data_IF_584093179624
#
_entry.id   IF_584093179624
#
_cell.length_a   1.000
_cell.length_b   1.000
_cell.length_c   1.000
_cell.angle_alpha   90.00
_cell.angle_beta   90.00
_cell.angle_gamma   90.00
#
_symmetry.space_group_name_H-M   'P 1'
#
loop_
_entity.id
_entity.type
_entity.pdbx_description
1 polymer ?
#
# COMPACT_ATOMS: atom_id res chain seq x y z
N UNK A 1 -25.50 14.69 -3.75
CA UNK A 1 -24.05 14.00 -4.00
C UNK A 1 -23.80 12.74 -4.05
N UNK A 2 -23.85 11.67 -4.85
CA UNK A 2 -23.65 10.14 -5.13
C UNK A 2 -22.26 10.45 -4.54
N UNK A 3 -21.93 9.10 -3.56
CA UNK A 3 -20.43 8.82 -3.38
C UNK A 3 -20.09 8.20 -4.15
N UNK A 4 -19.11 8.09 -4.91
CA UNK A 4 -18.73 6.88 -6.34
C UNK A 4 -18.12 5.70 -5.04
N UNK A 5 -18.80 4.72 -5.96
CA UNK A 5 -18.79 3.49 -5.03
C UNK A 5 -17.17 2.80 -5.17
N UNK A 6 -16.30 2.29 -4.52
CA UNK A 6 -15.01 2.01 -5.38
C UNK A 6 -15.31 0.59 -6.14
N UNK A 7 -14.58 0.54 -7.22
CA UNK A 7 -14.73 -0.17 -8.26
C UNK A 7 -14.53 -1.89 -7.52
N UNK A 8 -15.69 -2.73 -8.36
CA UNK A 8 -15.58 -3.92 -7.54
C UNK A 8 -15.40 -4.87 -8.98
N UNK A 9 -14.71 -6.18 -8.41
CA UNK A 9 -14.65 -7.20 -9.15
C UNK A 9 -15.72 -7.76 -10.24
N UNK A 10 -15.53 -8.42 -11.01
CA UNK A 10 -14.35 -8.90 -12.01
C UNK A 10 -13.83 -6.63 -12.36
N UNK A 11 -12.40 -6.94 -12.52
CA UNK A 11 -11.64 -5.89 -12.76
C UNK A 11 -11.60 -5.78 -14.60
N UNK A 12 -12.52 -5.18 -15.27
CA UNK A 12 -12.35 -5.12 -16.68
C UNK A 12 -11.75 -4.02 -17.17
N UNK A 13 -11.78 -2.92 -16.76
CA UNK A 13 -11.05 -1.83 -17.38
C UNK A 13 -10.00 -1.17 -16.37
N UNK A 14 -9.09 -1.01 -16.98
CA UNK A 14 -7.96 -0.62 -16.79
C UNK A 14 -7.66 0.85 -15.43
N UNK A 15 -8.48 1.55 -15.63
CA UNK A 15 -8.78 2.68 -14.76
C UNK A 15 -9.29 2.06 -13.28
N UNK A 16 -10.74 1.62 -13.35
CA UNK A 16 -10.84 0.54 -12.24
C UNK A 16 -9.58 -0.22 -11.22
N UNK A 17 -8.71 -0.87 -11.71
CA UNK A 17 -7.94 -1.53 -10.94
C UNK A 17 -6.93 -0.68 -10.94
N UNK A 18 -6.47 1.07 -11.61
CA UNK A 18 -5.82 1.85 -11.30
C UNK A 18 -6.03 2.89 -9.80
N UNK A 19 -8.22 2.99 -9.52
CA UNK A 19 -8.49 3.43 -8.79
C UNK A 19 -8.03 2.43 -7.44
N UNK A 20 -8.28 1.16 -7.51
CA UNK A 20 -8.52 0.30 -6.23
C UNK A 20 -6.42 0.46 -6.00
N UNK A 21 -6.00 0.84 -6.34
CA UNK A 21 -4.30 0.88 -6.46
C UNK A 21 -4.40 1.81 -5.80
N UNK A 22 -4.71 3.38 -6.10
CA UNK A 22 -4.97 4.66 -5.62
C UNK A 22 -5.36 4.56 -3.67
N UNK A 23 -6.47 4.01 -4.33
CA UNK A 23 -7.35 4.07 -3.01
C UNK A 23 -5.98 3.54 -1.80
N UNK A 24 -5.77 1.91 -2.03
CA UNK A 24 -5.17 1.19 -1.35
C UNK A 24 -3.63 2.23 -0.97
N UNK A 25 -3.42 2.80 -1.52
CA UNK A 25 -1.93 3.85 -1.55
C UNK A 25 -2.69 5.16 -0.35
N UNK A 26 -3.48 5.20 -0.67
CA UNK A 26 -4.14 6.74 0.04
C UNK A 26 -4.48 6.00 1.57
N UNK A 27 -5.29 5.05 1.42
CA UNK A 27 -5.22 4.10 3.08
C UNK A 27 -4.38 4.31 3.81
N UNK A 28 -3.12 3.36 3.22
CA UNK A 28 -2.10 2.87 4.14
C UNK A 28 -1.22 4.70 4.13
N UNK A 29 -0.95 5.63 3.33
CA UNK A 29 -0.28 6.80 3.75
C UNK A 29 -1.39 7.36 5.16
N UNK A 30 -2.32 7.53 5.22
CA UNK A 30 -2.91 7.62 6.36
C UNK A 30 -1.97 7.26 7.59
N UNK A 31 -1.24 6.43 7.58
CA UNK A 31 -1.03 5.30 9.08
C UNK A 31 -2.16 5.36 9.74
N UNK A 32 -3.38 4.81 9.81
CA UNK A 32 -4.47 4.82 10.80
C UNK A 32 -4.70 2.91 10.67
N UNK A 33 -3.91 2.19 11.44
CA UNK A 33 -4.41 0.55 11.51
C UNK A 33 -5.36 0.47 11.51
N UNK A 34 -6.45 0.79 11.91
CA UNK A 34 -7.74 0.87 11.99
C UNK A 34 -8.74 1.15 10.68
N UNK A 35 -8.28 1.96 10.38
CA UNK A 35 -8.74 2.05 9.18
C UNK A 35 -8.31 1.43 7.75
N UNK A 36 -7.16 1.51 7.94
CA UNK A 36 -6.81 0.21 6.69
C UNK A 36 -7.32 -0.81 6.76
N UNK A 37 -7.03 -1.75 8.26
CA UNK A 37 -8.14 -3.02 8.06
C UNK A 37 -9.58 -3.23 7.13
N UNK A 38 -10.37 -1.96 7.57
CA UNK A 38 -11.77 -2.11 6.87
C UNK A 38 -11.48 -2.36 5.60
N UNK A 39 -10.53 -2.33 4.74
CA UNK A 39 -10.38 -2.56 3.22
C UNK A 39 -10.06 -4.20 3.28
N UNK A 40 -10.43 -4.90 3.94
CA UNK A 40 -9.62 -6.22 3.61
C UNK A 40 -10.93 -6.65 4.60
N UNK A 41 -10.81 -8.23 4.34
CA UNK A 41 -11.88 -9.00 4.50
C UNK A 41 -11.82 -9.13 6.11
N UNK A 42 -13.13 -9.60 7.10
CA UNK A 42 -12.21 -10.11 8.63
C UNK A 42 -11.88 -11.40 9.02
N UNK A 43 -11.51 -12.18 7.99
CA UNK A 43 -10.78 -13.13 7.82
C UNK A 43 -9.74 -13.02 7.11
N UNK A 44 -9.15 -11.84 6.52
CA UNK A 44 -8.23 -12.16 5.49
C UNK A 44 -6.88 -12.34 5.20
N UNK A 45 -6.51 -13.09 4.68
CA UNK A 45 -5.22 -13.91 4.72
C UNK A 45 -3.78 -13.32 4.31
N UNK A 46 -2.82 -12.38 5.01
CA UNK A 46 -1.48 -11.93 4.74
C UNK A 46 -0.41 -12.34 4.50
N UNK A 47 0.36 -12.65 3.60
CA UNK A 47 1.99 -12.72 4.27
C UNK A 47 2.75 -11.27 4.10
N UNK A 48 3.39 -10.71 4.51
CA UNK A 48 4.31 -9.75 4.28
C UNK A 48 5.34 -10.35 4.77
N UNK A 49 6.37 -9.98 3.87
CA UNK A 49 7.59 -10.57 3.79
C UNK A 49 7.91 -12.07 4.43
N UNK A 50 8.30 -12.44 5.40
CA UNK A 50 8.12 -13.69 5.84
C UNK A 50 6.82 -13.92 7.65
N UNK A 51 6.25 -12.91 7.37
CA UNK A 51 5.24 -12.70 8.26
C UNK A 51 3.95 -13.31 7.98
N UNK A 52 3.31 -14.35 8.34
CA UNK A 52 1.67 -14.89 7.82
C UNK A 52 1.04 -14.11 8.88
N UNK A 53 -0.03 -13.15 8.78
CA UNK A 53 -0.93 -12.95 9.38
C UNK A 53 -2.57 -13.61 8.54
N UNK A 54 -3.55 -13.07 10.01
CA UNK A 54 -5.24 -13.52 9.71
C UNK A 54 -5.94 -12.85 10.35
N UNK A 55 -6.51 -12.35 9.44
CA UNK A 55 -7.85 -11.46 10.39
C UNK A 55 -7.61 -10.07 10.61
N UNK A 56 -8.55 -8.98 10.78
CA UNK A 56 -8.22 -7.63 11.25
C UNK A 56 -7.42 -7.31 11.79
N UNK A 57 -7.90 -8.02 13.31
CA UNK A 57 -7.08 -7.77 14.48
C UNK A 57 -5.57 -7.80 14.69
N UNK A 58 -5.14 -9.02 13.65
CA UNK A 58 -3.54 -9.49 13.34
C UNK A 58 -3.20 -8.16 12.33
N UNK A 59 -4.21 -7.63 11.33
CA UNK A 59 -3.65 -6.35 10.38
C UNK A 59 -3.46 -5.45 11.68
N UNK A 60 -4.66 -4.60 12.32
CA UNK A 60 -4.28 -3.54 12.82
C UNK A 60 -2.98 -3.96 13.94
N UNK A 61 -2.42 -5.27 14.58
CA UNK A 61 -1.38 -5.18 15.27
C UNK A 61 0.13 -5.16 14.95
N UNK A 62 0.21 -5.59 13.21
CA UNK A 62 1.03 -5.04 12.37
C UNK A 62 1.81 -3.98 12.06
N UNK A 63 0.53 -3.46 11.85
CA UNK A 63 0.30 -1.82 10.88
C UNK A 63 0.67 -1.31 12.75
N UNK A 64 0.38 -1.23 13.33
CA UNK A 64 0.60 -0.08 14.58
C UNK A 64 1.82 -0.62 15.08
N UNK A 65 2.56 -1.89 14.57
CA UNK A 65 4.69 -2.10 14.68
C UNK A 65 4.63 -1.14 13.43
N UNK A 66 4.39 -1.13 12.74
CA UNK A 66 5.12 -0.69 11.40
C UNK A 66 5.16 0.58 11.10
N UNK A 67 4.06 1.15 11.87
CA UNK A 67 3.89 2.67 11.84
C UNK A 67 4.38 3.18 13.16
N UNK A 68 4.94 2.57 14.10
CA UNK A 68 5.54 2.72 15.17
C UNK A 68 7.49 3.01 15.72
N UNK A 69 7.81 2.06 14.32
CA UNK A 69 8.76 2.42 13.90
C UNK A 69 9.68 2.58 12.23
N UNK A 70 8.86 2.79 11.47
CA UNK A 70 8.65 3.36 10.21
C UNK A 70 8.14 5.01 9.97
N UNK A 71 8.83 5.89 10.91
CA UNK A 71 8.82 7.15 10.81
C UNK A 71 8.54 8.17 9.58
N UNK A 72 7.65 8.98 9.58
CA UNK A 72 7.49 9.82 7.89
C UNK A 72 7.36 8.99 6.89
N UNK A 73 7.05 7.99 6.88
CA UNK A 73 6.35 6.80 5.81
C UNK A 73 5.29 7.84 4.77
N UNK A 74 5.79 7.45 3.27
CA UNK A 74 5.39 7.89 2.31
C UNK A 74 5.70 6.80 1.40
N UNK A 75 4.43 6.49 0.55
CA UNK A 75 3.86 5.44 0.24
C UNK A 75 4.00 5.87 -1.67
N UNK A 76 4.21 5.06 -2.26
CA UNK A 76 3.76 5.59 -3.78
C UNK A 76 3.73 3.57 -4.38
N UNK A 77 2.15 3.52 -5.10
CA UNK A 77 2.05 2.29 -5.32
C UNK A 77 1.73 2.77 -7.16
N UNK A 78 2.00 1.75 -7.90
CA UNK A 78 1.79 1.49 -9.19
C UNK A 78 1.50 0.23 -9.60
N UNK A 79 -0.14 0.04 -10.30
CA UNK A 79 -0.58 -0.92 -10.71
C UNK A 79 0.46 -1.67 -12.30
N UNK A 80 0.77 -3.17 -11.80
CA UNK A 80 1.58 -4.00 -12.91
C UNK A 80 0.90 -4.52 -13.32
N UNK A 81 -0.84 -5.37 -13.55
CA UNK A 81 -1.17 -5.89 -13.82
C UNK A 81 -2.46 -6.62 -13.15
N UNK A 82 -3.68 -6.67 -13.91
CA UNK A 82 -4.65 -7.48 -13.04
C UNK A 82 -5.86 -8.60 -14.02
N UNK A 83 -6.15 -9.01 -13.63
CA UNK A 83 -7.07 -10.68 -14.47
C UNK A 83 -8.12 -10.94 -12.92
N UNK A 84 -9.51 -10.50 -13.78
CA UNK A 84 -10.83 -10.81 -12.61
C UNK A 84 -10.83 -10.42 -11.51
N UNK A 85 -10.48 -11.10 -10.47
CA UNK A 85 -10.62 -10.87 -8.76
C UNK A 85 -8.98 -10.28 -8.46
N UNK A 86 -7.82 -10.06 -9.57
CA UNK A 86 -6.77 -10.04 -8.88
C UNK A 86 -5.79 -8.56 -9.19
N UNK A 87 -4.95 -8.20 -8.70
CA UNK A 87 -4.15 -7.30 -9.25
C UNK A 87 -2.99 -7.37 -8.46
N UNK A 88 -2.05 -7.13 -9.74
CA UNK A 88 -0.34 -7.01 -9.08
C UNK A 88 -0.11 -5.68 -8.63
N UNK A 89 0.92 -5.65 -8.09
CA UNK A 89 0.94 -4.19 -7.87
C UNK A 89 2.78 -4.09 -7.17
N UNK A 90 3.08 -2.88 -7.80
CA UNK A 90 4.65 -2.30 -7.36
C UNK A 90 4.28 -1.20 -6.66
N UNK A 91 5.87 -1.01 -5.39
CA UNK A 91 5.53 -0.13 -4.82
C UNK A 91 7.04 0.41 -4.09
N UNK A 92 7.24 1.24 -3.38
CA UNK A 92 8.46 2.05 -3.03
C UNK A 92 7.76 2.77 -1.64
N UNK A 93 8.44 2.90 -0.81
CA UNK A 93 8.16 3.90 0.25
C UNK A 93 9.38 4.10 1.48
N UNK A 94 9.20 5.55 1.33
CA UNK A 94 10.35 5.95 2.21
C UNK A 94 10.05 6.36 3.74
N UNK A 95 10.69 5.91 4.89
CA UNK A 95 10.87 6.32 6.03
C UNK A 95 11.97 6.12 6.17
N UNK A 96 12.24 6.31 7.82
CA UNK A 96 12.53 6.83 8.65
C UNK A 96 12.96 6.18 10.30
N UNK A 97 14.26 5.40 10.69
CA UNK A 97 14.34 5.14 11.78
C UNK A 97 14.31 6.07 13.10
N UNK A 98 13.95 5.70 14.09
CA UNK A 98 14.28 6.43 15.14
C UNK A 98 15.92 6.89 15.69
N UNK A 99 16.47 6.51 14.82
CA UNK A 99 18.17 6.94 14.77
C UNK A 99 18.49 8.43 13.28
N UNK A 100 17.37 8.40 12.70
CA UNK A 100 17.48 9.03 11.57
C UNK A 100 17.58 8.32 10.41
N UNK A 101 17.89 7.31 10.51
CA UNK A 101 18.30 6.69 9.13
C UNK A 101 17.34 6.45 7.91
N UNK A 102 17.11 6.92 7.14
CA UNK A 102 16.66 6.73 6.31
C UNK A 102 16.84 5.59 5.04
N UNK A 103 15.16 5.04 4.88
CA UNK A 103 14.96 3.99 3.99
C UNK A 103 14.15 4.29 2.87
N UNK A 104 15.09 3.47 1.90
CA UNK A 104 13.51 3.08 0.78
C UNK A 104 13.42 1.76 0.78
N UNK A 105 11.93 1.48 0.57
CA UNK A 105 11.54 -0.10 0.33
C UNK A 105 11.05 -0.21 -0.43
N UNK A 106 11.49 -1.22 -1.57
CA UNK A 106 10.97 -1.62 -2.94
C UNK A 106 10.19 -2.93 -2.33
N UNK A 107 9.25 -2.83 -3.13
CA UNK A 107 7.94 -4.04 -2.76
C UNK A 107 7.70 -4.58 -3.98
N UNK A 108 6.66 -5.52 -4.24
CA UNK A 108 5.95 -6.30 -4.88
C UNK A 108 4.73 -7.05 -4.83
N UNK A 109 3.26 -7.14 -4.71
CA UNK A 109 2.23 -7.17 -3.97
C UNK A 109 1.34 -8.13 -4.98
N UNK A 110 0.70 -8.86 -4.33
CA UNK A 110 -0.26 -9.47 -5.19
C UNK A 110 -1.65 -9.71 -4.18
N UNK A 111 -2.41 -9.32 -4.94
CA UNK A 111 -3.67 -8.70 -4.08
C UNK A 111 -5.24 -9.69 -5.06
N UNK A 112 -5.84 -10.22 -4.00
CA UNK A 112 -7.41 -10.96 -4.04
C UNK A 112 -8.33 -10.28 -3.62
N UNK A 113 -9.25 -10.09 -4.19
CA UNK A 113 -10.29 -9.86 -3.29
C UNK A 113 -11.86 -10.75 -3.45
N UNK A 114 -12.76 -9.80 -2.42
CA UNK A 114 -14.26 -10.83 -2.54
C UNK A 114 -15.02 -10.22 -3.65
N UNK A 115 -16.06 -10.43 -3.82
CA UNK A 115 -17.43 -9.79 -4.61
C UNK A 115 -17.60 -8.59 -4.16
N UNK A 116 -17.64 -8.46 -3.14
CA UNK A 116 -17.75 -6.97 -2.09
C UNK A 116 -16.43 -5.76 -2.21
N UNK A 117 -15.45 -6.54 -2.76
CA UNK A 117 -14.69 -5.41 -3.33
C UNK A 117 -13.23 -5.63 -2.02
N UNK A 118 -13.54 -6.49 -1.19
CA UNK A 118 -12.54 -6.36 0.01
C UNK A 118 -11.40 -6.91 -0.16
N UNK A 119 -10.02 -6.61 0.39
CA UNK A 119 -9.11 -7.84 -0.20
C UNK A 119 -9.27 -8.74 1.08
N UNK A 120 -9.48 -10.23 0.37
CA UNK A 120 -9.25 -11.50 1.11
C UNK A 120 -8.01 -12.00 1.29
N UNK A 121 -7.10 -11.56 0.12
CA UNK A 121 -5.66 -12.32 0.23
C UNK A 121 -4.37 -11.11 -0.29
N UNK A 122 -3.24 -10.81 0.68
CA UNK A 122 -2.46 -9.83 0.03
C UNK A 122 -1.03 -10.79 0.63
N UNK A 123 0.10 -10.96 -0.41
CA UNK A 123 1.04 -11.62 -0.45
C UNK A 123 2.22 -10.72 -0.73
N UNK A 124 2.55 -10.29 0.24
CA UNK A 124 3.93 -8.60 -0.14
C UNK A 124 5.49 -9.54 0.40
N UNK A 125 6.24 -8.74 -0.96
CA UNK A 125 7.64 -9.22 -0.77
C UNK A 125 8.40 -8.03 -1.16
N UNK A 126 9.20 -7.91 -0.05
CA UNK A 126 10.14 -6.60 0.23
C UNK A 126 12.04 -5.95 0.43
N UNK A 127 12.13 -5.25 -0.30
CA UNK A 127 13.41 -5.22 -0.17
C UNK A 127 13.96 -3.91 0.26
N UNK A 128 14.15 -3.89 1.40
CA UNK A 128 15.01 -2.49 2.54
C UNK A 128 16.27 -1.95 1.92
N UNK A 129 16.71 -0.87 1.48
CA UNK A 129 17.99 -0.40 1.31
C UNK A 129 18.20 1.20 1.85
N UNK A 130 18.79 1.07 2.50
CA UNK A 130 19.67 2.53 3.23
C UNK A 130 19.89 3.43 2.56
N UNK A 131 19.45 4.95 2.48
CA UNK A 131 19.56 6.16 1.29
C UNK A 131 19.88 7.41 2.67
N UNK A 132 20.81 7.97 1.95
CA UNK A 132 21.17 9.69 2.75
C UNK A 132 19.63 10.19 2.16
N UNK A 133 19.63 11.05 3.48
CA UNK A 133 18.20 12.24 3.10
C UNK A 133 17.99 12.52 2.24
N UNK A 134 19.36 12.91 0.95
CA UNK A 134 19.09 14.03 -0.14
C UNK A 134 18.78 13.22 -1.10
N UNK A 135 19.06 11.53 -0.88
CA UNK A 135 18.42 10.55 -1.79
C UNK A 135 16.93 10.86 -1.92
N UNK A 136 16.03 10.87 -0.89
CA UNK A 136 14.47 10.81 -0.87
C UNK A 136 13.81 11.58 -2.02
N UNK A 137 12.79 10.97 -2.32
CA UNK A 137 12.62 11.01 -3.82
C UNK A 137 11.23 11.81 -3.04
N UNK A 138 10.70 10.96 -2.63
CA UNK A 138 8.96 11.62 -1.37
C UNK A 138 8.73 13.03 -0.96
N UNK A 139 8.53 13.75 -1.35
CA UNK A 139 8.29 15.09 -1.06
C UNK A 139 6.98 15.43 -1.49
N UNK A 140 6.06 15.05 -0.16
CA UNK A 140 5.10 16.10 0.60
C UNK A 140 4.88 16.02 1.80
N UNK A 141 3.88 16.21 1.84
CA UNK A 141 3.33 16.26 4.03
C UNK A 141 3.08 14.80 3.74
N UNK A 142 2.80 14.80 5.12
CA UNK A 142 2.56 13.19 5.36
C UNK A 142 1.01 12.91 5.55
N UNK A 143 0.18 12.05 5.19
CA UNK A 143 -0.87 11.41 4.46
C UNK A 143 -0.43 11.70 2.68
N UNK A 144 -1.79 11.32 2.20
CA UNK A 144 -1.93 10.91 0.69
C UNK A 144 -0.81 11.66 -0.17
N UNK A 145 -0.75 11.31 -1.27
CA UNK A 145 0.24 11.69 -2.55
C UNK A 145 -0.70 12.67 -3.25
N UNK A 146 -0.28 13.71 -3.35
CA UNK A 146 -0.79 14.87 -4.00
C UNK A 146 -0.81 14.46 -5.49
N UNK A 147 -1.45 14.77 -6.28
CA UNK A 147 -2.11 14.57 -7.70
C UNK A 147 -0.93 14.77 -8.46
N UNK A 148 -0.22 15.94 -8.57
CA UNK A 148 0.46 16.86 -9.21
C UNK A 148 2.45 15.73 -8.92
N UNK A 149 2.03 15.19 -7.55
CA UNK A 149 3.32 14.20 -7.08
C UNK A 149 3.63 12.96 -8.18
N UNK A 150 5.19 12.85 -8.57
CA UNK A 150 5.58 11.78 -9.82
C UNK A 150 5.31 11.00 -9.22
N UNK A 151 4.93 9.74 -10.10
CA UNK A 151 4.87 8.14 -9.75
C UNK A 151 6.18 7.32 -9.97
N UNK A 152 5.81 6.17 -9.46
CA UNK A 152 7.43 5.43 -9.52
C UNK A 152 8.12 5.72 -10.89
N UNK A 153 7.27 5.19 -12.14
CA UNK A 153 7.98 5.22 -13.45
C UNK A 153 8.50 6.72 -13.42
N UNK A 154 8.40 7.56 -13.33
CA UNK A 154 8.57 8.70 -13.41
C UNK A 154 9.62 9.30 -12.85
N UNK A 155 9.98 8.81 -11.48
CA UNK A 155 10.96 8.44 -10.93
C UNK A 155 12.09 7.67 -10.80
N UNK A 156 12.03 7.12 -12.11
CA UNK A 156 13.17 6.43 -12.21
C UNK A 156 13.18 4.67 -11.47
N UNK A 157 11.73 4.79 -10.13
CA UNK A 157 11.94 3.14 -9.71
C UNK A 157 11.19 2.01 -10.12
#
# INVERSE_FOLDING_TARGET
METERPPLPPFTQVEDAESKVRLAENAWNTRDPERVALAYTPDSHWRNRAEFLQGRDAIVAFLTRKWGRELEYRLVKELWGFHENRIAVRFAYEWRDDSSTWFRSYGNELWEFDERGLMRRRVASINDAPIDGSERKFHWPLGPRPEGHPGLSDLGL
#
